data_IF_419787414104
#
_entry.id   IF_419787414104
#
_cell.length_a   1.000
_cell.length_b   1.000
_cell.length_c   1.000
_cell.angle_alpha   90.00
_cell.angle_beta   90.00
_cell.angle_gamma   90.00
#
_symmetry.space_group_name_H-M   'P 1'
#
loop_
_entity.id
_entity.type
_entity.pdbx_description
1 polymer ?
#
# COMPACT_ATOMS: atom_id res chain seq x y z
N UNK A 1 -24.55 10.00 11.74
CA UNK A 1 -23.14 10.87 11.03
C UNK A 1 -22.16 9.56 10.42
N UNK A 2 -22.16 9.21 9.32
CA UNK A 2 -20.94 7.83 9.04
C UNK A 2 -19.39 8.33 9.70
N UNK A 3 -18.97 7.02 10.40
CA UNK A 3 -17.41 7.36 10.50
C UNK A 3 -16.75 7.60 9.27
N UNK A 4 -15.51 8.16 9.48
CA UNK A 4 -14.22 7.70 8.42
C UNK A 4 -14.80 7.08 6.72
N UNK A 5 -14.76 6.72 6.02
CA UNK A 5 -14.76 6.34 4.46
C UNK A 5 -16.43 5.55 4.58
N UNK A 6 -17.02 6.02 5.14
CA UNK A 6 -19.02 6.24 4.47
C UNK A 6 -19.65 4.67 4.79
N UNK A 7 -18.95 4.05 5.51
CA UNK A 7 -19.63 3.02 6.37
C UNK A 7 -20.61 3.04 7.63
N UNK A 8 -21.82 2.14 7.86
CA UNK A 8 -22.50 2.27 8.54
C UNK A 8 -22.42 1.79 9.69
N UNK A 9 -22.17 2.56 10.75
CA UNK A 9 -21.66 2.05 11.85
C UNK A 9 -22.63 0.74 12.65
N UNK A 10 -22.43 0.28 13.42
CA UNK A 10 -22.94 -0.91 13.95
C UNK A 10 -23.84 -0.57 15.02
N UNK A 11 -23.84 1.02 15.65
CA UNK A 11 -24.26 1.29 16.91
C UNK A 11 -25.76 2.20 16.00
N UNK A 12 -25.78 2.13 14.60
CA UNK A 12 -26.88 2.56 14.32
C UNK A 12 -28.07 1.10 14.13
N UNK A 13 -29.23 1.43 14.41
CA UNK A 13 -30.15 0.63 14.15
C UNK A 13 -30.46 0.43 13.11
N UNK A 14 -30.48 -0.81 12.70
CA UNK A 14 -30.75 -1.53 11.22
C UNK A 14 -31.24 -2.93 11.52
N UNK A 15 -32.37 -3.16 11.61
CA UNK A 15 -33.27 -4.02 11.82
C UNK A 15 -33.40 -5.10 10.90
N UNK A 16 -33.49 -5.08 9.61
CA UNK A 16 -33.39 -5.65 7.91
C UNK A 16 -32.36 -5.83 7.44
N UNK A 17 -31.16 -5.89 8.66
CA UNK A 17 -29.52 -6.31 7.93
C UNK A 17 -29.37 -7.54 7.92
N UNK A 18 -29.58 -8.26 7.00
CA UNK A 18 -29.40 -9.77 6.49
C UNK A 18 -28.44 -9.64 5.46
N UNK A 19 -27.21 -9.25 5.53
CA UNK A 19 -26.03 -9.52 4.07
C UNK A 19 -25.67 -10.90 3.67
N UNK A 20 -25.25 -11.31 2.49
CA UNK A 20 -25.35 -12.37 2.29
C UNK A 20 -23.36 -12.97 2.81
N UNK A 21 -23.65 -14.15 3.02
CA UNK A 21 -22.19 -14.77 3.82
C UNK A 21 -21.56 -15.19 2.56
N UNK A 22 -20.08 -15.29 2.74
CA UNK A 22 -19.07 -15.72 1.82
C UNK A 22 -17.65 -15.36 2.27
N UNK A 23 -17.44 -16.72 2.05
CA UNK A 23 -15.51 -16.87 2.49
C UNK A 23 -14.93 -17.65 1.51
N UNK A 24 -14.21 -17.35 0.66
CA UNK A 24 -13.18 -17.86 -0.52
C UNK A 24 -12.75 -19.34 0.53
N UNK A 25 -12.86 -20.39 -0.27
CA UNK A 25 -11.94 -21.56 -0.28
C UNK A 25 -10.74 -21.40 -0.22
N UNK A 26 -9.59 -21.83 0.98
CA UNK A 26 -8.22 -21.64 0.91
C UNK A 26 -7.55 -22.97 1.63
N UNK A 27 -6.54 -23.49 0.63
CA UNK A 27 -5.71 -24.25 1.36
C UNK A 27 -5.25 -23.78 2.68
N UNK A 28 -4.88 -23.11 3.13
CA UNK A 28 -4.34 -22.36 4.20
C UNK A 28 -5.28 -22.24 4.82
N UNK A 29 -5.55 -22.94 5.86
CA UNK A 29 -6.66 -22.91 7.06
C UNK A 29 -5.54 -22.10 8.05
N UNK A 30 -6.52 -20.77 8.71
CA UNK A 30 -6.01 -20.49 9.72
C UNK A 30 -6.20 -20.92 10.89
N UNK A 31 -5.55 -21.48 11.96
CA UNK A 31 -5.77 -22.12 13.38
C UNK A 31 -7.10 -20.72 13.78
N UNK A 32 -8.22 -20.90 14.10
CA UNK A 32 -9.22 -20.12 14.64
C UNK A 32 -9.26 -18.65 14.28
N UNK A 33 -9.97 -18.09 13.64
CA UNK A 33 -10.68 -16.89 13.29
C UNK A 33 -10.58 -16.28 14.46
N UNK A 34 -10.42 -14.72 14.61
CA UNK A 34 -11.01 -13.94 15.60
C UNK A 34 -11.75 -13.15 15.05
N UNK A 35 -13.14 -13.55 16.29
CA UNK A 35 -14.52 -12.80 16.04
C UNK A 35 -14.20 -11.58 16.50
N UNK A 36 -15.05 -10.68 15.26
CA UNK A 36 -15.07 -9.15 15.15
C UNK A 36 -15.77 -8.78 14.46
N UNK A 37 -15.93 -7.82 14.46
CA UNK A 37 -16.74 -7.05 13.53
C UNK A 37 -16.06 -5.81 13.73
N UNK A 38 -16.18 -5.47 11.99
CA UNK A 38 -15.32 -4.20 11.36
C UNK A 38 -15.34 -3.19 12.28
N UNK A 39 -14.05 -2.65 12.65
CA UNK A 39 -14.53 -1.32 13.57
C UNK A 39 -14.71 0.04 12.82
N UNK A 40 -14.91 -0.04 11.29
CA UNK A 40 -15.50 1.16 10.25
C UNK A 40 -17.16 1.12 10.17
N UNK A 41 -17.91 -0.15 11.15
CA UNK A 41 -18.97 -0.56 10.34
C UNK A 41 -19.42 -1.37 9.31
N UNK A 42 -20.67 -1.70 9.36
CA UNK A 42 -21.40 -2.42 8.47
C UNK A 42 -20.72 -2.47 6.96
N UNK A 43 -20.28 -3.69 6.09
CA UNK A 43 -20.08 -3.39 4.72
C UNK A 43 -21.18 -4.08 3.40
N UNK A 44 -22.05 -4.56 4.39
CA UNK A 44 -22.89 -5.21 3.87
C UNK A 44 -22.76 -6.74 3.20
N UNK A 45 -21.62 -7.53 3.50
CA UNK A 45 -21.04 -8.75 2.79
C UNK A 45 -20.66 -9.34 4.52
N UNK A 46 -20.92 -10.35 4.88
CA UNK A 46 -20.50 -11.66 6.09
C UNK A 46 -19.65 -12.71 5.38
N UNK A 47 -18.76 -12.73 6.66
CA UNK A 47 -17.79 -14.26 6.50
C UNK A 47 -15.96 -13.38 5.92
N UNK A 48 -15.52 -14.01 5.99
CA UNK A 48 -14.02 -13.57 5.45
C UNK A 48 -14.03 -13.17 4.22
N UNK A 49 -14.62 -13.41 2.80
CA UNK A 49 -14.79 -12.56 1.87
C UNK A 49 -13.22 -13.64 0.99
N UNK A 50 -12.43 -12.50 0.22
CA UNK A 50 -11.06 -13.14 -0.30
C UNK A 50 -10.17 -13.01 0.35
N UNK A 51 -10.16 -12.54 1.57
CA UNK A 51 -9.06 -12.07 2.66
C UNK A 51 -8.36 -13.64 3.70
N UNK A 52 -7.29 -13.34 4.00
CA UNK A 52 -6.68 -14.92 4.73
C UNK A 52 -7.24 -14.94 5.97
N UNK A 53 -7.34 -14.04 6.32
CA UNK A 53 -8.07 -14.50 8.35
C UNK A 53 -9.09 -13.63 8.73
N UNK A 54 -10.36 -13.63 9.10
CA UNK A 54 -11.03 -12.93 9.39
C UNK A 54 -10.73 -11.84 10.65
N UNK A 55 -11.00 -10.84 11.37
CA UNK A 55 -10.46 -9.38 11.61
C UNK A 55 -9.42 -8.64 10.85
N UNK A 56 -7.95 -8.60 11.29
CA UNK A 56 -7.54 -7.44 10.58
C UNK A 56 -6.42 -8.19 10.16
N UNK A 57 -6.57 -8.08 8.44
CA UNK A 57 -5.39 -8.43 7.50
C UNK A 57 -4.19 -7.65 7.07
N UNK A 58 -3.26 -7.80 8.25
CA UNK A 58 -1.86 -6.84 8.17
C UNK A 58 -1.58 -6.31 6.96
N UNK A 59 -0.98 -5.42 6.10
CA UNK A 59 -0.18 -5.05 5.01
C UNK A 59 0.68 -4.08 5.21
N UNK A 60 1.78 -4.11 4.36
CA UNK A 60 3.10 -3.30 4.73
C UNK A 60 2.96 -2.47 3.21
N UNK A 61 3.35 -1.36 3.16
CA UNK A 61 3.21 -0.36 1.58
C UNK A 61 4.61 0.52 2.40
N UNK A 62 5.76 0.07 1.69
CA UNK A 62 6.68 0.52 1.15
C UNK A 62 6.69 2.09 -0.04
N UNK A 63 6.69 3.52 0.35
CA UNK A 63 6.66 3.78 -0.51
C UNK A 63 7.82 4.49 -0.57
N UNK A 64 8.49 3.91 -1.58
CA UNK A 64 10.31 4.47 -2.05
C UNK A 64 9.46 5.81 -2.94
N UNK A 65 10.47 6.88 -2.55
CA UNK A 65 10.12 8.34 -3.15
C UNK A 65 11.27 8.87 -3.17
N UNK A 66 11.49 10.10 -3.70
CA UNK A 66 12.26 11.27 -4.47
C UNK A 66 12.19 12.58 -4.72
N UNK A 67 12.66 13.00 -4.81
CA UNK A 67 12.61 14.15 -5.59
C UNK A 67 12.53 14.54 -6.97
N UNK A 68 11.49 15.03 -7.51
CA UNK A 68 11.70 14.95 -9.22
C UNK A 68 12.67 15.76 -9.82
N UNK A 69 13.69 15.75 -10.35
CA UNK A 69 14.49 16.70 -11.12
C UNK A 69 14.38 16.94 -12.23
N UNK A 70 14.99 18.57 -12.49
CA UNK A 70 14.88 18.64 -14.47
C UNK A 70 16.13 18.68 -14.63
N UNK A 71 16.26 18.64 -15.92
CA UNK A 71 17.63 18.45 -17.06
C UNK A 71 19.15 18.52 -16.07
N UNK A 72 18.66 20.07 -15.57
CA UNK A 72 19.98 20.64 -14.98
C UNK A 72 20.16 20.16 -13.48
N UNK A 73 19.59 18.94 -13.14
CA UNK A 73 19.30 18.42 -11.25
C UNK A 73 18.72 19.43 -10.59
N UNK A 74 18.28 20.21 -10.45
CA UNK A 74 17.42 21.06 -9.72
C UNK A 74 15.86 20.23 -9.38
N UNK A 75 15.59 20.70 -7.98
CA UNK A 75 14.10 20.18 -7.36
C UNK A 75 13.35 20.96 -8.76
N UNK A 76 12.24 20.14 -9.38
CA UNK A 76 10.94 20.26 -10.12
C UNK A 76 9.87 20.95 -8.85
N UNK A 77 9.67 22.02 -9.33
CA UNK A 77 8.23 22.94 -8.33
C UNK A 77 7.36 22.63 -9.11
N UNK A 78 5.57 22.79 -8.51
CA UNK A 78 4.45 23.79 -9.14
C UNK A 78 4.19 24.22 -7.95
N UNK A 79 3.77 25.79 -8.68
CA UNK A 79 4.20 26.78 -7.74
C UNK A 79 5.12 26.99 -6.40
N UNK A 80 4.87 26.97 -5.92
CA UNK A 80 6.16 26.62 -4.51
C UNK A 80 6.40 25.62 -4.03
N UNK A 81 5.39 24.75 -3.83
CA UNK A 81 5.76 22.92 -3.64
C UNK A 81 6.50 22.58 -4.29
N UNK A 82 7.43 21.13 -3.77
CA UNK A 82 8.12 20.48 -4.54
C UNK A 82 7.68 19.45 -4.83
N UNK A 83 7.99 18.61 -6.06
CA UNK A 83 7.33 17.60 -6.55
C UNK A 83 7.92 16.32 -6.22
N UNK A 84 7.25 15.25 -6.01
CA UNK A 84 7.56 14.12 -5.73
C UNK A 84 7.54 13.15 -6.84
N UNK A 85 8.26 12.50 -6.90
CA UNK A 85 8.46 10.98 -7.57
C UNK A 85 8.38 9.89 -6.37
N UNK A 86 7.39 8.68 -7.45
CA UNK A 86 7.51 7.72 -6.50
C UNK A 86 7.54 6.13 -7.19
N UNK A 87 8.21 5.26 -6.43
CA UNK A 87 8.39 3.76 -7.25
C UNK A 87 7.23 3.17 -7.59
N UNK A 88 6.38 2.75 -8.58
CA UNK A 88 5.38 2.20 -9.04
C UNK A 88 5.39 1.01 -9.88
N UNK A 89 4.92 0.10 -9.20
CA UNK A 89 4.97 -1.77 -10.21
C UNK A 89 3.69 -1.64 -11.21
N UNK A 90 3.52 -2.06 -12.10
CA UNK A 90 2.70 -2.71 -13.13
C UNK A 90 2.52 -3.90 -13.09
N UNK A 91 1.97 -5.26 -12.41
CA UNK A 91 2.64 -6.53 -13.09
C UNK A 91 1.78 -6.70 -14.19
N UNK A 92 2.07 -8.06 -14.91
CA UNK A 92 1.45 -8.90 -16.33
C UNK A 92 -0.03 -8.63 -16.23
N UNK A 93 -0.91 -9.34 -15.50
CA UNK A 93 -2.38 -9.41 -15.37
C UNK A 93 -3.06 -7.87 -14.35
N UNK A 94 -2.33 -7.38 -14.12
CA UNK A 94 -2.84 -6.02 -13.72
C UNK A 94 -3.00 -4.59 -14.67
N UNK A 95 -4.36 -4.25 -15.19
CA UNK A 95 -4.88 -3.14 -15.32
C UNK A 95 -3.90 -2.12 -15.02
N UNK A 96 -3.84 -1.84 -13.57
CA UNK A 96 -3.45 -0.22 -12.80
C UNK A 96 -2.04 -0.67 -12.78
N UNK A 97 -1.48 0.43 -12.21
CA UNK A 97 -0.59 0.79 -11.63
C UNK A 97 -0.59 0.88 -9.79
N UNK A 98 0.70 -0.50 -9.26
CA UNK A 98 0.15 0.04 -7.65
C UNK A 98 1.73 0.40 -7.02
N UNK A 99 1.49 0.89 -6.13
CA UNK A 99 2.50 0.71 -5.09
C UNK A 99 3.23 -0.54 -5.05
N UNK A 100 4.25 -0.94 -4.76
CA UNK A 100 4.68 -2.07 -4.21
C UNK A 100 5.09 -2.89 -2.93
N UNK A 101 3.68 -2.52 -2.34
CA UNK A 101 3.19 -3.09 -1.11
C UNK A 101 2.05 -4.16 -1.41
N UNK A 102 1.67 -4.51 -0.43
CA UNK A 102 0.49 -5.59 0.00
C UNK A 102 0.88 -6.22 1.39
N UNK A 103 0.33 -8.13 1.16
CA UNK A 103 0.38 -8.88 2.07
C UNK A 103 1.75 -9.13 1.93
N UNK A 104 2.01 -9.83 3.46
CA UNK A 104 3.63 -10.87 3.34
C UNK A 104 3.25 -11.96 3.08
N UNK A 105 3.77 -13.06 2.94
CA UNK A 105 3.79 -14.57 3.41
C UNK A 105 4.09 -14.61 4.73
N UNK A 106 3.54 -15.61 5.42
CA UNK A 106 3.69 -16.12 6.75
C UNK A 106 5.27 -16.29 6.89
N UNK A 107 5.64 -15.51 7.69
CA UNK A 107 7.16 -15.59 8.25
C UNK A 107 8.47 -14.49 7.10
N UNK A 108 7.22 -13.96 6.08
CA UNK A 108 8.36 -12.82 5.23
C UNK A 108 8.09 -11.78 5.89
N UNK A 109 9.16 -10.61 5.77
CA UNK A 109 9.10 -9.55 5.85
C UNK A 109 8.85 -8.02 5.08
N UNK A 110 8.92 -8.55 4.12
CA UNK A 110 8.63 -8.01 2.79
C UNK A 110 7.60 -8.21 1.86
N UNK A 111 6.73 -7.14 1.57
CA UNK A 111 5.50 -7.35 0.47
C UNK A 111 6.11 -8.47 -0.54
N UNK A 112 4.85 -9.35 -0.82
CA UNK A 112 4.80 -10.03 -2.17
C UNK A 112 5.45 -9.62 -3.32
N UNK A 113 4.74 -8.24 -4.04
CA UNK A 113 4.88 -7.90 -4.81
C UNK A 113 6.54 -6.63 -4.84
N UNK A 114 7.23 -6.46 -3.62
CA UNK A 114 8.19 -5.63 -4.04
C UNK A 114 9.21 -6.94 -4.52
N UNK A 115 9.01 -8.05 -3.17
CA UNK A 115 9.94 -9.30 -3.53
C UNK A 115 9.86 -9.92 -5.23
N UNK A 116 8.56 -9.57 -5.84
CA UNK A 116 8.55 -9.76 -7.47
C UNK A 116 9.56 -9.13 -8.42
N UNK A 117 10.31 -7.51 -7.60
CA UNK A 117 10.58 -6.57 -8.44
C UNK A 117 12.06 -6.29 -8.12
N UNK A 118 12.45 -7.12 -6.48
CA UNK A 118 13.86 -6.83 -6.13
C UNK A 118 14.63 -8.25 -5.94
N UNK A 119 15.93 -8.14 -6.39
CA UNK A 119 16.62 -9.18 -6.13
C UNK A 119 16.64 -9.52 -4.67
N UNK A 120 16.81 -11.37 -4.52
CA UNK A 120 16.76 -12.07 -3.31
C UNK A 120 18.19 -11.42 -2.54
N UNK A 121 18.95 -11.18 -3.36
CA UNK A 121 19.95 -10.90 -2.22
C UNK A 121 20.11 -10.02 -2.01
N UNK A 122 19.21 -8.98 -2.54
CA UNK A 122 19.00 -7.41 -1.81
C UNK A 122 18.09 -7.02 -1.22
N UNK A 123 17.39 -7.81 -0.06
CA UNK A 123 15.85 -7.87 0.48
C UNK A 123 16.34 -7.53 2.09
N UNK A 124 17.89 -7.97 2.14
CA UNK A 124 18.26 -7.22 3.49
C UNK A 124 18.64 -5.67 3.55
N UNK A 125 18.57 -5.97 2.25
CA UNK A 125 19.15 -4.32 2.16
C UNK A 125 18.00 -3.32 2.05
N UNK A 126 17.17 -3.48 1.58
CA UNK A 126 15.75 -3.06 1.23
C UNK A 126 14.96 -3.23 2.82
N UNK A 127 15.28 -4.15 3.69
CA UNK A 127 14.55 -4.38 5.47
C UNK A 127 15.22 -3.24 6.36
N UNK A 128 16.72 -3.02 5.78
CA UNK A 128 17.59 -1.73 6.70
C UNK A 128 17.04 -0.30 6.06
N UNK A 129 16.46 -0.29 4.76
CA UNK A 129 15.48 0.97 4.21
C UNK A 129 14.21 1.31 4.86
N UNK A 130 13.90 0.03 4.88
CA UNK A 130 12.36 0.14 5.85
C UNK A 130 12.28 0.67 7.24
N UNK A 131 13.05 -0.13 8.20
CA UNK A 131 13.62 0.21 9.55
C UNK A 131 14.09 1.45 9.46
N UNK A 132 14.61 2.05 8.53
CA UNK A 132 15.22 3.88 8.85
C UNK A 132 14.00 4.58 8.05
N UNK A 133 13.00 3.78 7.39
CA UNK A 133 12.07 4.98 6.85
C UNK A 133 11.24 5.71 8.00
N UNK A 134 10.42 6.52 7.42
CA UNK A 134 9.36 7.39 8.60
C UNK A 134 7.84 6.43 8.14
N UNK A 135 7.26 5.80 8.99
CA UNK A 135 5.83 5.36 9.13
C UNK A 135 4.98 7.07 9.12
N UNK A 136 4.72 6.87 7.69
CA UNK A 136 3.31 8.31 7.41
C UNK A 136 2.08 7.63 7.90
N UNK A 137 1.68 6.04 8.01
CA UNK A 137 0.78 6.10 8.10
C UNK A 137 0.18 4.04 8.89
N UNK A 138 -0.59 3.83 10.00
CA UNK A 138 -0.88 3.01 10.47
C UNK A 138 -2.40 3.24 11.17
N UNK A 139 -2.98 1.70 10.67
CA UNK A 139 -4.02 1.68 10.89
C UNK A 139 -5.08 0.94 9.54
N UNK A 140 -6.70 1.57 10.12
CA UNK A 140 -7.08 1.04 8.82
C UNK A 140 -7.51 1.15 7.26
N UNK A 141 -7.20 0.48 6.66
CA UNK A 141 -7.49 0.64 5.08
C UNK A 141 -8.62 0.55 4.19
N UNK A 142 -9.34 1.03 4.25
CA UNK A 142 -10.43 1.57 3.49
C UNK A 142 -10.28 0.26 1.68
N UNK A 143 -10.54 -1.14 1.59
CA UNK A 143 -10.28 -2.09 0.55
C UNK A 143 -11.42 -2.59 0.30
N UNK A 144 -11.60 -2.65 -1.51
CA UNK A 144 -12.87 -3.45 -1.66
C UNK A 144 -13.28 -4.86 -1.00
N UNK A 145 -12.52 -5.16 -1.05
CA UNK A 145 -12.05 -6.80 -0.33
C UNK A 145 -12.90 -6.92 1.48
N UNK A 146 -12.71 -5.70 2.09
CA UNK A 146 -13.01 -5.72 3.53
C UNK A 146 -14.66 -5.94 3.64
N UNK A 147 -14.90 -6.83 4.22
CA UNK A 147 -16.48 -7.50 5.00
C UNK A 147 -16.68 -7.36 5.99
N UNK A 148 -17.91 -7.21 6.73
CA UNK A 148 -18.11 -7.33 8.30
C UNK A 148 -17.48 -7.89 9.51
N UNK A 149 -16.62 -8.67 8.91
CA UNK A 149 -15.93 -9.71 9.63
C UNK A 149 -14.59 -9.72 9.31
N UNK A 150 -13.68 -9.41 8.20
CA UNK A 150 -12.62 -9.49 7.90
C UNK A 150 -11.74 -8.12 7.11
N UNK A 151 -11.24 -7.13 7.23
CA UNK A 151 -11.00 -5.91 7.07
C UNK A 151 -8.93 -5.78 6.90
N UNK A 152 -8.33 -4.85 6.43
CA UNK A 152 -7.37 -4.75 6.18
C UNK A 152 -6.43 -3.58 6.87
N UNK A 153 -5.25 -3.69 7.47
CA UNK A 153 -4.86 -2.97 8.49
C UNK A 153 -3.85 -2.89 7.81
N UNK A 154 -3.01 -1.89 7.93
CA UNK A 154 -1.16 -1.25 7.19
C UNK A 154 -0.57 -0.18 7.80
N UNK A 155 0.73 -0.84 7.73
CA UNK A 155 1.66 0.13 7.99
C UNK A 155 2.01 1.15 6.97
N UNK A 156 2.36 2.22 6.42
CA UNK A 156 2.55 3.09 5.33
C UNK A 156 4.02 3.33 5.82
N UNK A 157 5.42 2.76 5.45
CA UNK A 157 6.52 3.47 5.45
C UNK A 157 7.02 4.70 4.72
N UNK A 158 7.73 5.54 3.96
CA UNK A 158 8.17 6.34 3.71
C UNK A 158 9.29 6.09 3.58
N UNK A 159 10.51 5.61 2.58
CA UNK A 159 11.71 5.70 2.46
C UNK A 159 12.19 6.96 1.53
N UNK A 160 12.61 7.68 1.63
CA UNK A 160 13.39 9.42 1.13
C UNK A 160 14.12 9.37 0.86
N UNK A 161 14.58 9.33 -0.58
CA UNK A 161 16.13 9.87 -1.24
C UNK A 161 16.12 11.56 -1.79
N UNK A 162 16.73 11.80 -1.13
CA UNK A 162 17.15 13.42 -1.14
C UNK A 162 17.70 13.79 -2.11
N UNK A 163 18.89 13.05 -2.31
CA UNK A 163 19.90 13.36 -3.77
C UNK A 163 19.97 12.04 -4.70
N UNK A 164 20.21 12.23 -5.58
CA UNK A 164 19.80 11.68 -6.78
C UNK A 164 21.16 11.33 -6.97
N UNK A 165 22.25 11.26 -6.38
CA UNK A 165 23.41 10.63 -6.55
C UNK A 165 23.62 9.63 -4.76
N UNK A 166 22.60 9.16 -4.38
CA UNK A 166 22.53 8.34 -2.99
C UNK A 166 23.23 6.95 -3.37
N UNK A 167 23.88 6.71 -2.59
CA UNK A 167 24.36 5.10 -3.18
C UNK A 167 23.50 4.27 -3.12
N UNK A 168 22.36 4.25 -1.85
CA UNK A 168 21.44 3.12 -1.81
C UNK A 168 19.97 3.50 -2.63
N UNK A 169 19.97 3.90 -3.35
CA UNK A 169 18.73 4.91 -4.87
C UNK A 169 19.64 4.27 -5.57
N UNK A 170 21.23 4.07 -6.11
CA UNK A 170 21.86 3.19 -7.70
C UNK A 170 21.59 1.92 -7.41
N UNK A 171 22.14 1.75 -5.90
CA UNK A 171 22.20 0.56 -5.61
C UNK A 171 20.57 -0.45 -5.89
N UNK A 172 19.38 0.38 -5.40
CA UNK A 172 18.13 -0.21 -5.36
C UNK A 172 17.98 -0.11 -6.51
N UNK A 173 18.57 1.25 -7.62
CA UNK A 173 17.28 1.05 -9.17
C UNK A 173 18.57 -0.06 -10.25
N UNK A 174 19.53 -0.21 -9.48
CA UNK A 174 20.31 -1.51 -9.97
C UNK A 174 20.07 -2.90 -9.79
N UNK A 175 19.30 -3.07 -8.79
CA UNK A 175 18.50 -4.29 -8.19
C UNK A 175 17.15 -4.42 -8.47
N UNK A 176 16.50 -3.61 -9.43
CA UNK A 176 14.88 -4.09 -10.02
C UNK A 176 15.35 -4.61 -11.15
N UNK A 177 14.06 -5.63 -11.29
CA UNK A 177 14.05 -6.38 -12.10
C UNK A 177 12.74 -6.48 -12.64
N UNK A 178 12.96 -5.86 -13.93
CA UNK A 178 11.14 -5.80 -14.75
C UNK A 178 11.28 -7.04 -15.70
N UNK A 179 12.21 -7.08 -16.37
CA UNK A 179 12.14 -8.32 -17.97
C UNK A 179 12.00 -9.72 -16.71
N UNK A 180 12.34 -9.82 -15.84
CA UNK A 180 12.39 -11.53 -15.15
C UNK A 180 10.63 -11.66 -14.95
N UNK A 181 10.38 -10.73 -14.09
CA UNK A 181 9.10 -10.80 -13.51
C UNK A 181 7.83 -10.40 -13.83
N UNK A 182 8.19 -10.15 -15.80
CA UNK A 182 7.07 -9.28 -16.41
C UNK A 182 6.17 -8.33 -15.44
N UNK A 183 7.12 -7.44 -14.72
CA UNK A 183 6.45 -6.70 -14.20
C UNK A 183 6.76 -5.31 -14.91
N UNK A 184 6.23 -4.07 -14.96
CA UNK A 184 6.28 -3.11 -15.04
C UNK A 184 7.08 -2.28 -13.73
N UNK A 185 8.31 -1.39 -14.15
CA UNK A 185 8.51 -0.52 -12.92
C UNK A 185 9.11 0.40 -13.73
N UNK A 186 8.50 1.90 -13.18
CA UNK A 186 8.55 2.94 -13.17
C UNK A 186 9.11 3.70 -11.92
N UNK A 187 9.44 5.27 -12.11
CA UNK A 187 9.63 6.34 -11.37
C UNK A 187 8.47 7.30 -11.79
N UNK A 188 7.25 8.04 -11.02
CA UNK A 188 6.15 8.34 -11.39
C UNK A 188 6.00 9.68 -10.44
N UNK A 189 5.33 10.64 -11.10
CA UNK A 189 4.84 11.98 -10.84
C UNK A 189 3.89 11.43 -9.48
N UNK A 190 4.02 11.95 -8.39
CA UNK A 190 3.32 12.53 -7.46
C UNK A 190 2.06 13.22 -7.47
N UNK A 191 0.87 13.14 -8.09
CA UNK A 191 0.01 14.31 -8.33
C UNK A 191 -1.68 13.20 -8.51
N UNK A 192 -2.62 14.14 -7.73
CA UNK A 192 -4.13 13.68 -7.69
C UNK A 192 -4.77 12.45 -9.35
N UNK A 193 -3.57 12.72 -9.88
CA UNK A 193 -4.00 12.00 -11.56
C UNK A 193 -3.23 11.02 -11.36
N UNK A 194 -2.41 10.53 -10.56
CA UNK A 194 -1.88 9.38 -10.56
C UNK A 194 -2.90 7.95 -10.77
N UNK A 195 -2.29 7.34 -11.58
CA UNK A 195 -3.33 5.64 -12.06
C UNK A 195 -2.90 5.18 -11.45
N UNK A 196 -3.34 4.82 -10.04
CA UNK A 196 -3.16 4.18 -8.63
C UNK A 196 -4.91 4.07 -8.20
N UNK A 197 -5.17 2.87 -7.41
CA UNK A 197 -6.00 2.59 -6.53
C UNK A 197 -6.29 3.40 -5.35
N UNK A 198 -7.35 3.67 -5.46
CA UNK A 198 -8.28 5.23 -4.57
C UNK A 198 -7.52 5.19 -2.82
N UNK A 199 -7.10 3.94 -2.27
CA UNK A 199 -6.15 3.56 -1.17
C UNK A 199 -4.40 4.26 -1.35
N UNK A 200 -4.30 3.64 -1.98
CA UNK A 200 -2.56 4.28 -2.53
C UNK A 200 -2.74 5.84 -2.81
N UNK A 201 -4.06 6.11 -3.42
CA UNK A 201 -3.58 7.61 -3.51
C UNK A 201 -4.03 8.48 -2.25
N UNK A 202 -4.64 8.14 -1.25
CA UNK A 202 -4.54 8.74 0.08
C UNK A 202 -2.87 8.47 0.80
N UNK A 203 -2.74 7.22 1.05
CA UNK A 203 -1.38 6.97 1.50
C UNK A 203 -0.19 7.98 0.67
N UNK A 204 0.10 7.91 -0.86
CA UNK A 204 0.70 9.55 -1.58
C UNK A 204 -0.02 10.40 -0.48
N UNK A 205 -1.17 11.22 -0.85
CA UNK A 205 -1.40 12.34 -0.05
C UNK A 205 -0.91 12.36 1.75
N UNK A 206 -0.64 11.65 2.08
CA UNK A 206 -0.14 11.89 3.42
C UNK A 206 1.17 11.65 3.66
N UNK A 207 1.85 11.14 2.50
CA UNK A 207 3.60 11.14 2.31
C UNK A 207 4.06 12.45 1.72
N UNK A 208 3.14 13.28 0.68
CA UNK A 208 3.40 14.58 0.04
C UNK A 208 3.05 15.26 1.32
N UNK A 209 2.03 15.42 2.33
CA UNK A 209 2.37 16.43 3.35
C UNK A 209 3.01 16.37 4.13
N UNK A 210 3.78 15.32 4.12
CA UNK A 210 4.90 15.16 5.44
C UNK A 210 6.02 15.91 4.85
N UNK A 211 5.99 15.81 3.32
CA UNK A 211 7.27 16.29 2.91
C UNK A 211 7.10 17.90 2.50
N UNK A 212 5.67 18.48 2.67
CA UNK A 212 5.45 19.64 1.87
C UNK A 212 5.13 19.57 0.52
N UNK A 213 5.33 18.90 -0.15
CA UNK A 213 5.40 18.55 -1.66
C UNK A 213 3.44 18.97 -1.91
N UNK A 214 3.95 18.84 -3.31
CA UNK A 214 2.89 19.21 -4.17
C UNK A 214 1.87 18.00 -4.50
N UNK A 215 0.27 17.54 -4.39
CA UNK A 215 -0.21 16.56 -4.67
C UNK A 215 -1.31 17.04 -4.97
#
# INVERSE_FOLDING_TARGET
>A
MLKDGGKVPWETEFLIYDPPFYTAERKDAAAMDPVGENPMGRTGLRGRGSLSCFGPNHTLYPMVTRWRRNEDGAICRKSIKKMLEVLVVKLPLSEHWALPGGSREPGETLPRKLKRILRQEHWPSFENLLKSGMEVYKGYMDDPRNTDNAWIETVAVSIHFQDQNDVELNRLNSNLHACDSGASIRWQVVDRRIPLYANHKTLLQKAAAEFGAHY
#
